data_IF_671889828481
#
_entry.id   IF_671889828481
#
_cell.length_a   1.000
_cell.length_b   1.000
_cell.length_c   1.000
_cell.angle_alpha   90.00
_cell.angle_beta   90.00
_cell.angle_gamma   90.00
#
_symmetry.space_group_name_H-M   'P 1'
#
loop_
_entity.id
_entity.type
_entity.pdbx_description
1 polymer ?
#
# COMPACT_ATOMS: atom_id res chain seq x y z
N UNK A 1 -0.60 5.96 -10.33
CA UNK A 1 -0.53 4.26 -9.33
C UNK A 1 0.70 4.02 -10.48
N UNK A 2 1.83 3.62 -9.74
CA UNK A 2 2.38 3.12 -10.00
C UNK A 2 2.75 1.56 -9.39
N UNK A 3 2.67 0.53 -10.41
CA UNK A 3 2.31 -0.54 -10.17
C UNK A 3 3.96 -1.15 -9.81
N UNK A 4 3.38 -1.53 -8.70
CA UNK A 4 4.66 -2.25 -7.49
C UNK A 4 6.03 -2.92 -8.22
N UNK A 5 5.64 -3.15 -9.65
CA UNK A 5 6.68 -4.33 -10.77
C UNK A 5 7.19 -3.61 -11.94
N UNK A 6 7.12 -2.06 -11.96
CA UNK A 6 7.50 -1.09 -13.05
C UNK A 6 7.91 -0.17 -12.04
N UNK A 7 8.26 0.90 -11.53
CA UNK A 7 8.93 1.47 -11.03
C UNK A 7 10.39 1.39 -9.94
N UNK A 8 11.68 1.71 -11.07
CA UNK A 8 12.52 2.00 -10.22
C UNK A 8 12.43 3.51 -9.96
N UNK A 9 11.23 3.63 -8.86
CA UNK A 9 11.21 4.44 -7.94
C UNK A 9 12.18 4.34 -6.83
N UNK A 10 13.07 5.23 -6.79
CA UNK A 10 13.71 5.44 -5.59
C UNK A 10 12.82 5.78 -4.19
N UNK A 11 12.23 5.27 -3.54
CA UNK A 11 11.34 5.10 -2.09
C UNK A 11 12.33 5.83 -1.54
N UNK A 12 12.34 7.12 -0.46
CA UNK A 12 12.90 7.18 0.46
C UNK A 12 13.18 6.55 1.34
N UNK A 13 12.28 5.20 1.55
CA UNK A 13 12.86 4.04 3.09
C UNK A 13 12.44 3.16 1.76
N UNK A 14 12.98 2.05 2.56
CA UNK A 14 12.97 0.63 2.07
C UNK A 14 11.68 0.04 2.83
N UNK A 15 10.61 -0.48 2.01
CA UNK A 15 9.24 -0.74 2.19
C UNK A 15 9.62 -2.12 2.59
N UNK A 16 8.58 -3.24 3.47
CA UNK A 16 8.93 -4.55 3.87
C UNK A 16 7.40 -5.40 2.74
N UNK A 17 8.26 -4.98 1.58
CA UNK A 17 7.23 -6.25 0.44
C UNK A 17 6.92 -7.46 0.68
N UNK A 18 7.69 -8.17 1.13
CA UNK A 18 6.66 -9.62 1.75
C UNK A 18 5.84 -9.84 3.13
N UNK A 19 5.95 -8.84 3.91
CA UNK A 19 4.78 -8.11 5.07
C UNK A 19 4.00 -7.57 4.00
N UNK A 20 3.83 -6.81 3.18
CA UNK A 20 2.63 -6.10 2.74
C UNK A 20 1.75 -7.14 1.98
N UNK A 21 2.85 -7.89 0.88
CA UNK A 21 2.29 -8.80 -0.01
C UNK A 21 1.16 -9.95 0.86
N UNK A 22 1.88 -10.43 1.81
CA UNK A 22 0.99 -11.17 2.67
C UNK A 22 0.02 -10.99 3.34
N UNK A 23 0.37 -9.02 3.32
CA UNK A 23 -1.16 -8.18 3.85
C UNK A 23 -2.57 -8.09 2.73
N UNK A 24 -1.67 -7.71 1.49
CA UNK A 24 -2.06 -7.67 0.19
C UNK A 24 -3.53 -9.26 -0.26
N UNK A 25 -2.49 -10.19 0.25
CA UNK A 25 -2.98 -11.58 -0.20
C UNK A 25 -3.81 -11.70 1.45
N UNK A 26 -3.90 -11.18 2.33
CA UNK A 26 -5.02 -12.01 3.37
C UNK A 26 -6.50 -11.15 3.47
N UNK A 27 -5.97 -9.97 2.57
CA UNK A 27 -7.02 -9.24 2.80
C UNK A 27 -8.05 -8.82 1.19
N UNK A 28 -7.83 -9.59 0.19
CA UNK A 28 -7.92 -9.37 -1.19
C UNK A 28 -7.64 -8.57 -2.14
N UNK A 29 -6.69 -7.97 -1.79
CA UNK A 29 -6.54 -6.13 -2.20
C UNK A 29 -5.17 -6.87 -3.38
N UNK A 30 -5.89 -6.57 -3.94
CA UNK A 30 -4.99 -7.13 -6.23
C UNK A 30 -4.22 -6.06 -6.74
N UNK A 31 -4.29 -4.95 -5.89
CA UNK A 31 -3.13 -4.00 -6.18
C UNK A 31 -3.05 -3.09 -5.31
N UNK A 32 -1.61 -2.99 -4.93
CA UNK A 32 -1.61 -1.47 -3.98
C UNK A 32 -0.31 -0.37 -4.41
N UNK A 33 -0.76 0.91 -4.48
CA UNK A 33 0.73 1.53 -4.87
C UNK A 33 0.25 3.00 -3.80
N UNK A 34 1.70 3.41 -3.61
CA UNK A 34 2.29 4.18 -3.05
C UNK A 34 1.47 5.74 -3.30
N UNK A 35 1.35 6.12 -2.48
CA UNK A 35 0.92 7.61 -2.53
C UNK A 35 1.42 8.99 -1.30
N UNK A 36 1.54 10.24 -1.16
CA UNK A 36 0.91 10.91 -0.81
C UNK A 36 2.61 11.12 -0.30
N UNK A 37 2.90 11.67 0.83
CA UNK A 37 4.30 12.60 1.60
C UNK A 37 5.52 11.36 1.05
N UNK A 38 5.61 10.09 0.70
CA UNK A 38 6.88 9.85 0.55
C UNK A 38 7.09 10.02 -1.03
N UNK A 39 6.36 10.30 -1.88
CA UNK A 39 6.35 11.08 -3.44
C UNK A 39 7.33 12.27 -3.24
N UNK A 40 7.32 12.85 -1.99
CA UNK A 40 8.20 14.43 -2.02
C UNK A 40 9.46 14.46 -1.60
N UNK A 41 10.14 15.27 -1.84
CA UNK A 41 11.27 15.67 -1.18
C UNK A 41 11.32 15.96 0.12
N UNK A 42 10.81 16.20 0.99
CA UNK A 42 10.46 16.43 2.21
C UNK A 42 10.02 15.45 3.13
N UNK A 43 9.97 13.97 2.61
CA UNK A 43 9.95 12.85 3.11
C UNK A 43 10.62 12.94 4.63
N UNK A 44 9.87 12.68 6.16
CA UNK A 44 10.95 12.75 7.12
C UNK A 44 10.03 11.74 7.75
N UNK A 45 11.10 11.00 8.55
CA UNK A 45 10.77 10.11 9.96
C UNK A 45 9.21 10.04 10.77
N UNK A 46 8.97 11.20 10.79
CA UNK A 46 7.54 11.75 11.33
C UNK A 46 6.31 11.39 10.32
N UNK A 47 6.97 11.30 8.93
CA UNK A 47 5.61 11.49 7.83
C UNK A 47 5.13 9.70 7.53
N UNK A 48 3.81 10.12 7.77
CA UNK A 48 2.95 8.49 7.32
C UNK A 48 3.60 7.69 5.85
N UNK A 49 3.09 6.63 5.57
CA UNK A 49 3.47 6.04 4.07
C UNK A 49 1.71 6.02 3.92
N UNK A 50 1.10 6.81 2.78
CA UNK A 50 -0.06 6.51 2.27
C UNK A 50 -0.07 5.35 0.99
N UNK A 51 -1.38 4.76 1.40
CA UNK A 51 -1.22 3.69 0.10
C UNK A 51 -2.85 3.94 -0.42
N UNK A 52 -2.70 3.88 -2.05
CA UNK A 52 -4.09 3.23 -2.80
C UNK A 52 -4.31 1.68 -3.02
N UNK A 53 -5.44 1.23 -2.87
CA UNK A 53 -5.35 -0.07 -3.22
C UNK A 53 -6.93 -0.19 -3.78
N UNK A 54 -6.93 -1.46 -5.09
CA UNK A 54 -7.40 -2.00 -5.52
C UNK A 54 -7.79 -3.07 -4.71
N UNK A 55 -9.21 -3.73 -4.62
CA UNK A 55 -9.49 -5.34 -4.48
C UNK A 55 -9.82 -6.23 -5.54
N UNK A 56 -9.28 -7.56 -5.64
CA UNK A 56 -9.76 -8.30 -6.24
C UNK A 56 -11.31 -8.52 -6.88
N UNK A 57 -11.54 -8.85 -7.87
CA UNK A 57 -12.80 -8.67 -8.61
C UNK A 57 -13.72 -9.63 -7.55
N UNK A 58 -15.01 -9.06 -7.59
CA UNK A 58 -15.81 -9.86 -6.49
C UNK A 58 -15.60 -9.84 -5.04
N UNK A 59 -14.72 -9.27 -4.58
CA UNK A 59 -14.12 -8.84 -3.06
C UNK A 59 -14.61 -7.72 -3.11
N UNK A 60 -15.91 -7.84 -1.63
CA UNK A 60 -16.50 -6.80 -1.44
C UNK A 60 -16.35 -6.55 0.37
N UNK A 61 -15.77 -5.59 0.29
CA UNK A 61 -15.05 -4.54 1.98
C UNK A 61 -16.37 -4.11 2.40
N UNK A 62 -16.41 -4.74 3.41
CA UNK A 62 -17.91 -3.84 4.23
C UNK A 62 -17.04 -3.06 5.42
N UNK A 63 -17.90 -2.02 5.86
CA UNK A 63 -17.07 -1.28 7.22
C UNK A 63 -16.22 -1.77 8.03
N UNK A 64 -16.49 -3.33 8.63
CA UNK A 64 -15.45 -4.33 9.15
C UNK A 64 -14.36 -4.66 8.52
N UNK A 65 -14.59 -5.00 7.45
CA UNK A 65 -13.18 -5.25 7.09
C UNK A 65 -12.17 -3.74 6.76
N UNK A 66 -12.84 -3.19 6.52
CA UNK A 66 -11.87 -1.54 6.50
C UNK A 66 -11.01 -1.52 7.49
N UNK A 67 -11.65 -1.52 9.20
CA UNK A 67 -11.43 -0.84 9.79
C UNK A 67 -10.36 -1.87 10.74
N UNK A 68 -10.47 -3.37 10.78
CA UNK A 68 -9.90 -4.77 10.69
C UNK A 68 -8.81 -4.95 10.12
N UNK A 69 -8.74 -3.85 8.79
CA UNK A 69 -7.29 -4.16 7.86
C UNK A 69 -6.26 -3.60 8.37
N UNK A 70 -6.04 -4.53 9.69
CA UNK A 70 -4.54 -3.18 10.59
C UNK A 70 -3.85 -4.55 10.53
N UNK A 71 -2.54 -4.49 10.44
CA UNK A 71 -0.66 -4.61 10.52
C UNK A 71 0.21 -4.10 11.71
#
# INVERSE_FOLDING_TARGET
MIKLEEAELKLAIALPVDAIQAFCQRWEIAELAVFGSILRDDFAANSDVDFLYILKPSTRWRLRDLICAEE
#
